data_IF_674231777750
#
_entry.id   IF_674231777750
#
_cell.length_a   1.000
_cell.length_b   1.000
_cell.length_c   1.000
_cell.angle_alpha   90.00
_cell.angle_beta   90.00
_cell.angle_gamma   90.00
#
_symmetry.space_group_name_H-M   'P 1'
#
loop_
_entity.id
_entity.type
_entity.pdbx_description
1 polymer ?
#
# COMPACT_ATOMS: atom_id res chain seq x y z
N UNK A 1 7.13 -17.79 11.38
CA UNK A 1 7.13 -17.33 10.00
C UNK A 1 6.47 -15.92 9.92
N UNK A 2 7.29 -14.64 10.27
CA UNK A 2 6.97 -13.04 10.41
C UNK A 2 6.71 -12.17 9.15
N UNK A 3 5.83 -11.49 9.12
CA UNK A 3 5.47 -10.85 8.48
C UNK A 3 5.10 -9.03 9.13
N UNK A 4 5.82 -8.38 8.21
CA UNK A 4 6.03 -7.01 9.05
C UNK A 4 5.05 -5.97 7.76
N UNK A 5 4.28 -5.84 8.72
CA UNK A 5 3.32 -5.09 8.04
C UNK A 5 3.41 -3.42 8.20
N UNK A 6 3.45 -2.53 7.16
CA UNK A 6 3.90 -1.05 7.12
C UNK A 6 2.61 -0.25 6.29
N UNK A 7 1.63 0.48 6.81
CA UNK A 7 1.43 1.61 6.13
C UNK A 7 2.08 2.85 5.47
N UNK A 8 1.98 2.91 4.28
CA UNK A 8 2.29 3.99 3.90
C UNK A 8 2.85 5.22 4.34
N UNK A 9 3.34 6.33 4.61
CA UNK A 9 3.99 7.68 4.95
C UNK A 9 2.70 8.50 4.69
N UNK A 10 2.33 9.59 5.16
CA UNK A 10 1.27 10.59 5.05
C UNK A 10 1.58 10.97 3.88
N UNK A 11 0.52 11.11 3.06
CA UNK A 11 0.28 11.46 1.63
C UNK A 11 -0.48 12.63 1.59
N UNK A 12 -0.13 13.62 0.14
CA UNK A 12 -0.96 15.13 0.16
C UNK A 12 -2.29 15.21 0.60
N UNK A 13 -2.89 13.77 -0.11
CA UNK A 13 -4.52 13.81 0.22
C UNK A 13 -4.78 13.63 1.92
N UNK A 14 -3.93 12.25 2.39
CA UNK A 14 -3.77 12.44 3.80
C UNK A 14 -3.65 13.55 4.89
N UNK A 15 -2.74 15.17 4.06
CA UNK A 15 -2.64 16.05 5.30
C UNK A 15 -4.16 17.33 4.96
N UNK A 16 -4.72 16.99 3.63
CA UNK A 16 -5.78 17.91 3.56
C UNK A 16 -6.83 17.02 3.56
N UNK A 17 -7.37 15.66 4.03
CA UNK A 17 -8.81 15.18 3.85
C UNK A 17 -9.37 15.29 5.25
N UNK A 18 -10.63 16.11 5.13
CA UNK A 18 -11.51 15.92 6.06
C UNK A 18 -12.65 15.29 6.23
N UNK A 19 -12.92 14.45 6.88
CA UNK A 19 -14.07 13.80 6.46
C UNK A 19 -16.11 14.71 6.62
N UNK A 20 -15.94 15.94 6.87
CA UNK A 20 -16.92 17.15 6.58
C UNK A 20 -16.70 17.82 5.66
N UNK A 21 -15.69 17.57 4.84
CA UNK A 21 -15.75 17.83 3.27
C UNK A 21 -15.69 17.59 1.61
N UNK A 22 -16.10 17.49 0.96
CA UNK A 22 -16.02 17.20 -0.32
C UNK A 22 -14.42 16.22 -0.54
N UNK A 23 -14.56 15.34 -1.26
CA UNK A 23 -13.00 14.53 -1.64
C UNK A 23 -12.16 15.91 -2.18
N UNK A 24 -10.97 15.83 -1.92
CA UNK A 24 -9.53 16.73 -2.94
C UNK A 24 -9.63 16.35 -3.57
N UNK A 25 -9.87 15.01 -4.58
CA UNK A 25 -10.08 15.15 -5.71
C UNK A 25 -8.30 14.83 -6.54
N UNK A 26 -7.69 14.23 -5.34
CA UNK A 26 -5.92 13.74 -5.71
C UNK A 26 -5.95 12.51 -5.83
N UNK A 27 -5.62 12.15 -6.95
CA UNK A 27 -5.49 10.89 -7.74
C UNK A 27 -4.16 10.40 -7.46
N UNK A 28 -3.85 9.22 -6.62
CA UNK A 28 -2.98 8.71 -6.91
C UNK A 28 -1.38 9.44 -5.92
N UNK A 29 -2.23 9.92 -4.98
CA UNK A 29 -1.20 11.07 -4.41
C UNK A 29 0.09 10.58 -3.60
N UNK A 30 0.80 11.33 -3.98
CA UNK A 30 2.67 10.97 -3.42
C UNK A 30 2.35 11.68 -2.02
N UNK A 31 3.55 10.80 -1.32
CA UNK A 31 4.09 11.33 0.11
C UNK A 31 4.36 13.26 0.30
N UNK A 32 4.35 13.23 1.70
CA UNK A 32 4.08 14.44 1.82
C UNK A 32 5.47 14.93 2.49
N UNK A 33 6.11 16.05 2.65
CA UNK A 33 7.28 16.46 3.39
C UNK A 33 7.71 15.64 4.89
N UNK A 34 6.71 16.14 5.35
CA UNK A 34 6.10 14.99 6.79
C UNK A 34 6.62 13.09 6.25
N UNK A 35 5.65 13.10 5.32
CA UNK A 35 5.58 11.52 4.89
C UNK A 35 6.79 10.96 4.89
N UNK A 36 8.09 12.14 4.18
CA UNK A 36 9.28 11.54 4.19
C UNK A 36 10.20 11.21 5.28
N UNK A 37 9.77 12.81 6.05
CA UNK A 37 10.83 12.22 7.51
C UNK A 37 9.86 11.19 8.26
N UNK A 38 8.64 10.64 8.19
CA UNK A 38 7.97 9.63 9.11
C UNK A 38 8.64 8.01 8.25
N UNK A 39 9.00 8.55 7.00
CA UNK A 39 9.02 7.07 6.18
C UNK A 39 10.75 6.62 6.46
N UNK A 40 11.53 8.11 6.89
CA UNK A 40 13.22 8.27 7.70
C UNK A 40 12.81 7.09 9.42
N UNK A 41 11.80 7.87 9.11
CA UNK A 41 12.33 7.39 10.96
C UNK A 41 11.81 5.68 11.25
N UNK A 42 10.68 5.52 10.42
CA UNK A 42 10.29 4.12 10.25
C UNK A 42 11.57 3.16 9.76
N UNK A 43 12.61 3.79 9.40
CA UNK A 43 13.97 2.89 8.92
C UNK A 43 14.66 2.50 9.69
N UNK A 44 14.83 3.27 10.78
CA UNK A 44 15.85 2.80 11.61
C UNK A 44 15.14 1.51 12.58
N UNK A 45 13.98 1.71 12.65
CA UNK A 45 13.05 0.19 13.10
C UNK A 45 13.34 -0.87 12.36
N UNK A 46 13.02 -0.47 11.20
CA UNK A 46 12.64 -1.85 10.03
C UNK A 46 14.59 -2.40 9.61
N UNK A 47 15.29 -1.61 10.41
CA UNK A 47 16.57 -1.58 9.81
C UNK A 47 17.33 -3.12 10.75
N UNK A 48 16.67 -3.18 12.31
CA UNK A 48 16.79 -3.61 12.98
C UNK A 48 16.47 -5.13 12.69
N UNK A 49 15.96 -5.11 12.05
CA UNK A 49 14.88 -6.26 11.65
C UNK A 49 15.00 -7.34 10.30
N UNK A 50 15.13 -8.60 10.58
CA UNK A 50 15.91 -9.72 9.32
C UNK A 50 15.21 -9.44 8.24
N UNK A 51 15.05 -8.65 7.56
CA UNK A 51 14.27 -8.67 6.29
C UNK A 51 14.76 -9.25 5.35
N UNK A 52 13.96 -10.44 4.73
CA UNK A 52 14.56 -10.71 3.30
C UNK A 52 14.02 -10.41 2.27
N UNK A 53 12.46 -9.96 2.08
CA UNK A 53 11.89 -9.64 0.79
C UNK A 53 10.94 -8.44 1.11
N UNK A 54 10.70 -8.03 0.00
CA UNK A 54 9.78 -6.83 0.38
C UNK A 54 8.75 -6.35 -1.11
N UNK A 55 7.13 -7.05 -0.14
CA UNK A 55 6.25 -6.69 -1.05
C UNK A 55 5.62 -5.09 -1.03
N UNK A 56 5.32 -4.53 -2.03
CA UNK A 56 4.84 -2.91 -2.10
C UNK A 56 3.47 -3.07 -3.11
N UNK A 57 2.48 -2.27 -2.19
CA UNK A 57 1.46 -2.00 -3.49
C UNK A 57 1.80 -1.11 -4.52
N UNK A 58 1.19 -1.06 -5.53
CA UNK A 58 1.82 -0.36 -6.71
C UNK A 58 1.16 1.30 -6.67
N UNK A 59 0.74 2.04 -5.37
CA UNK A 59 0.35 2.99 -5.16
C UNK A 59 1.49 4.50 -5.05
N UNK A 60 1.74 5.21 -5.54
CA UNK A 60 2.74 6.48 -5.55
C UNK A 60 3.48 6.21 -4.36
N UNK A 61 2.29 6.28 -2.93
CA UNK A 61 3.16 6.39 -2.11
C UNK A 61 3.49 5.46 -0.93
N UNK A 62 2.93 4.59 -1.57
CA UNK A 62 3.59 3.18 -0.93
C UNK A 62 5.48 2.43 -1.36
N UNK A 63 5.47 3.20 -2.86
CA UNK A 63 6.51 3.27 -3.66
C UNK A 63 7.37 3.89 -2.88
N UNK A 64 6.94 4.89 -2.77
CA UNK A 64 8.03 6.50 -2.08
C UNK A 64 8.49 5.34 -0.85
N UNK A 65 7.27 5.29 0.16
CA UNK A 65 7.16 4.72 1.42
C UNK A 65 8.61 3.60 1.37
N UNK A 66 8.48 2.60 0.32
CA UNK A 66 9.05 1.60 0.20
C UNK A 66 10.77 1.95 -0.08
N UNK A 67 11.28 2.77 -0.87
CA UNK A 67 12.25 3.13 -1.58
C UNK A 67 13.31 4.39 -0.12
N UNK A 68 12.10 5.18 0.51
CA UNK A 68 13.26 5.37 1.76
C UNK A 68 13.77 5.05 2.97
N UNK A 69 12.58 3.73 3.16
CA UNK A 69 12.28 3.08 3.89
C UNK A 69 14.01 1.84 3.64
N UNK A 70 13.41 1.32 2.76
CA UNK A 70 14.80 0.24 2.22
C UNK A 70 15.84 0.45 1.21
N UNK A 71 15.63 1.79 0.28
CA UNK A 71 16.69 1.91 -0.41
C UNK A 71 16.15 0.91 -1.71
N UNK A 72 18.07 0.61 -1.83
CA UNK A 72 18.05 -0.28 -3.11
C UNK A 72 18.75 -1.56 -2.30
N UNK A 73 18.40 -1.75 -1.36
CA UNK A 73 18.82 -3.04 -0.20
C UNK A 73 18.08 -4.29 -0.83
N UNK A 74 16.99 -4.03 -1.70
CA UNK A 74 16.09 -5.05 -1.54
C UNK A 74 15.42 -5.24 -3.33
N UNK A 75 14.68 -5.79 -3.96
CA UNK A 75 14.04 -5.84 -4.92
C UNK A 75 12.68 -5.52 -5.16
N UNK A 76 12.21 -4.82 -5.12
CA UNK A 76 10.38 -5.07 -4.20
C UNK A 76 9.55 -5.17 -5.63
N UNK A 77 8.94 -6.43 -4.96
CA UNK A 77 7.87 -7.27 -5.56
C UNK A 77 6.94 -6.39 -5.67
N UNK A 78 5.98 -6.00 -6.48
CA UNK A 78 5.20 -5.30 -6.49
C UNK A 78 4.12 -5.53 -6.82
N UNK A 79 2.84 -5.83 -5.75
CA UNK A 79 1.56 -6.44 -5.66
C UNK A 79 0.39 -5.92 -5.82
N UNK A 80 -0.64 -5.86 -7.08
CA UNK A 80 -1.98 -4.86 -6.71
C UNK A 80 -2.58 -5.85 -5.21
N UNK A 81 -2.61 -7.22 -4.68
CA UNK A 81 -3.28 -7.63 -3.66
C UNK A 81 -3.46 -7.05 -2.63
N UNK A 82 -2.42 -6.06 -2.55
CA UNK A 82 -2.01 -5.45 -1.18
C UNK A 82 -2.39 -3.99 -1.18
N UNK A 83 -3.06 -3.92 -2.62
CA UNK A 83 -3.98 -2.17 -2.39
C UNK A 83 -4.99 -2.07 -1.25
N UNK A 84 -4.72 -0.58 -1.50
CA UNK A 84 -5.85 -0.24 -0.71
C UNK A 84 -7.27 -0.42 -1.15
N UNK A 85 -8.19 -0.87 -0.15
CA UNK A 85 -9.72 0.06 -0.79
C UNK A 85 -9.72 0.90 -1.36
N UNK A 86 -10.80 0.97 -2.56
CA UNK A 86 -11.25 2.01 -3.31
C UNK A 86 -12.01 3.04 -2.67
N UNK A 87 -12.06 3.84 -1.49
CA UNK A 87 -12.89 4.61 -0.99
C UNK A 87 -12.89 6.23 -1.70
N UNK A 88 -11.82 6.36 -1.95
CA UNK A 88 -11.49 7.75 -2.44
C UNK A 88 -10.83 8.52 -3.64
N UNK A 89 -10.91 9.19 -3.87
CA UNK A 89 -9.84 9.94 -5.18
C UNK A 89 -8.26 8.89 -5.27
N UNK A 90 -7.95 9.35 -4.02
CA UNK A 90 -6.17 9.01 -3.50
C UNK A 90 -6.14 7.42 -3.89
N UNK A 91 -7.02 6.44 -3.78
CA UNK A 91 -7.40 5.46 -4.19
C UNK A 91 -7.72 4.83 -5.69
N UNK A 92 -7.73 5.35 -6.56
CA UNK A 92 -7.69 5.34 -7.90
C UNK A 92 -6.33 5.50 -8.36
N UNK A 93 -5.34 4.27 -9.20
CA UNK A 93 -4.26 4.45 -8.81
C UNK A 93 -3.53 4.80 -10.29
N UNK A 94 -2.56 4.95 -10.87
CA UNK A 94 -1.88 5.18 -11.97
C UNK A 94 -1.51 4.16 -12.73
N UNK A 95 -1.92 4.20 -14.32
CA UNK A 95 -1.31 3.56 -15.25
C UNK A 95 0.01 2.60 -14.75
N UNK A 96 -0.01 0.80 -15.36
CA UNK A 96 1.95 0.72 -15.26
C UNK A 96 2.81 1.44 -16.14
N UNK A 97 1.73 1.96 -17.28
CA UNK A 97 2.89 2.87 -18.38
C UNK A 97 3.57 4.67 -17.57
N UNK A 98 2.43 4.77 -16.48
CA UNK A 98 2.57 5.87 -15.86
C UNK A 98 3.46 5.73 -14.55
N UNK A 99 3.38 4.20 -13.94
CA UNK A 99 4.19 4.16 -13.12
C UNK A 99 5.58 3.72 -13.66
N UNK A 100 6.03 2.82 -14.41
CA UNK A 100 6.94 2.55 -15.58
C UNK A 100 7.90 4.32 -15.41
N UNK A 101 7.40 5.11 -15.77
CA UNK A 101 7.49 6.19 -16.23
C UNK A 101 8.37 6.93 -15.14
N UNK A 102 7.94 6.67 -13.96
CA UNK A 102 7.95 7.24 -12.67
C UNK A 102 8.31 6.88 -11.88
N UNK A 103 8.71 5.37 -11.66
CA UNK A 103 9.68 4.54 -10.94
C UNK A 103 10.72 3.55 -12.02
N UNK A 104 11.76 3.60 -13.18
CA UNK A 104 12.38 3.32 -14.36
C UNK A 104 13.20 2.01 -13.79
N UNK A 105 12.97 1.99 -12.59
CA UNK A 105 13.64 0.89 -11.71
C UNK A 105 12.88 -0.41 -10.85
N UNK A 106 12.02 -0.24 -10.96
CA UNK A 106 10.27 -1.21 -10.72
C UNK A 106 9.72 -2.13 -12.29
N UNK A 107 9.21 -3.03 -12.15
CA UNK A 107 8.63 -3.96 -12.89
C UNK A 107 7.31 -3.95 -12.79
N UNK A 108 6.27 -3.18 -13.53
CA UNK A 108 4.73 -3.19 -13.60
C UNK A 108 4.03 -4.15 -14.87
N UNK A 109 5.41 -4.48 -15.69
CA UNK A 109 4.40 -5.12 -16.59
C UNK A 109 3.56 -6.16 -16.62
N UNK A 110 3.17 -7.04 -15.42
CA UNK A 110 2.20 -8.13 -14.82
C UNK A 110 1.24 -7.45 -14.18
N UNK A 111 0.73 -6.06 -14.26
CA UNK A 111 -0.43 -5.50 -13.80
C UNK A 111 -1.39 -4.94 -14.77
N UNK A 112 -2.63 -5.29 -14.98
CA UNK A 112 -3.55 -4.93 -15.67
C UNK A 112 -3.54 -3.42 -15.67
N UNK A 113 -3.89 -2.51 -16.77
CA UNK A 113 -4.21 -1.39 -16.71
C UNK A 113 -4.92 -0.64 -16.10
N UNK A 114 -5.98 -1.50 -15.80
CA UNK A 114 -6.93 -0.72 -14.27
C UNK A 114 -6.35 -2.09 -13.34
N UNK A 115 -5.88 -1.76 -12.25
CA UNK A 115 -5.15 -2.72 -11.76
C UNK A 115 -5.77 -2.55 -9.88
N UNK A 116 -6.83 -1.17 -9.79
CA UNK A 116 -7.64 -0.65 -8.57
C UNK A 116 -9.27 -1.41 -8.75
N UNK A 117 -10.06 -1.61 -7.90
CA UNK A 117 -11.32 -1.60 -8.53
C UNK A 117 -11.84 -0.88 -8.99
N UNK A 118 -12.43 -1.55 -10.14
CA UNK A 118 -13.56 -1.39 -11.00
C UNK A 118 -15.07 -1.73 -11.06
N UNK A 119 -15.80 -0.85 -10.89
CA UNK A 119 -17.57 -0.90 -10.96
C UNK A 119 -18.52 0.33 -10.63
N UNK A 120 -19.63 0.35 -10.55
CA UNK A 120 -20.28 1.55 -10.73
C UNK A 120 -19.72 2.42 -10.27
N UNK A 121 -19.95 3.82 -10.86
CA UNK A 121 -18.66 4.72 -10.34
C UNK A 121 -19.97 5.64 -9.67
N UNK A 122 -19.77 6.07 -8.65
CA UNK A 122 -20.56 7.17 -7.61
C UNK A 122 -20.32 8.74 -8.28
N UNK A 123 -21.07 9.55 -8.00
CA UNK A 123 -21.34 11.32 -8.31
C UNK A 123 -19.85 11.59 -8.39
N UNK A 124 -19.02 10.97 -7.74
CA UNK A 124 -17.16 11.89 -8.16
C UNK A 124 -16.54 11.05 -9.02
N UNK A 125 -17.07 9.78 -9.76
CA UNK A 125 -16.80 9.02 -10.75
C UNK A 125 -16.02 7.65 -9.99
N UNK A 126 -16.28 7.54 -8.86
CA UNK A 126 -15.29 7.04 -8.18
C UNK A 126 -16.01 5.42 -8.19
N UNK A 127 -15.29 4.21 -8.15
CA UNK A 127 -15.74 2.77 -8.03
C UNK A 127 -15.46 2.41 -6.64
N UNK A 128 -16.34 2.79 -5.61
CA UNK A 128 -15.92 2.55 -4.43
C UNK A 128 -16.30 1.09 -3.91
N UNK A 129 -14.51 0.77 -3.67
CA UNK A 129 -14.84 -1.11 -3.42
C UNK A 129 -15.82 -1.23 -2.20
N UNK A 130 -17.09 -2.07 -2.18
CA UNK A 130 -17.58 -2.99 -1.18
C UNK A 130 -16.70 -3.47 -0.23
N UNK A 131 -16.76 -3.02 1.22
CA UNK A 131 -16.02 -4.02 2.17
C UNK A 131 -16.23 -5.51 2.17
N UNK A 132 -17.20 -6.44 1.92
CA UNK A 132 -17.06 -7.64 1.22
C UNK A 132 -16.39 -8.23 0.28
N UNK A 133 -15.71 -7.39 -0.71
CA UNK A 133 -14.54 -7.71 -1.70
C UNK A 133 -13.08 -7.35 -1.26
N UNK A 134 -12.91 -6.19 -0.22
CA UNK A 134 -12.23 -6.39 0.28
C UNK A 134 -11.91 -6.96 1.03
N UNK A 135 -12.60 -7.75 2.03
CA UNK A 135 -12.27 -9.04 2.81
C UNK A 135 -12.15 -10.42 2.36
N UNK A 136 -12.52 -10.49 0.97
CA UNK A 136 -12.62 -11.43 -0.05
C UNK A 136 -10.98 -11.37 -0.47
N UNK A 137 -10.61 -10.67 -1.02
CA UNK A 137 -8.82 -10.45 -1.26
C UNK A 137 -8.18 -10.16 -0.96
N UNK A 138 -8.42 -9.79 0.80
CA UNK A 138 -7.34 -10.30 1.65
C UNK A 138 -7.40 -11.40 2.46
N UNK A 139 -8.26 -12.30 2.44
CA UNK A 139 -8.49 -13.50 2.51
C UNK A 139 -7.62 -14.54 1.87
N UNK A 140 -7.86 -14.58 0.46
CA UNK A 140 -6.64 -14.87 -0.91
C UNK A 140 -5.81 -14.59 -0.61
N UNK A 141 -5.35 -13.45 -0.20
CA UNK A 141 -3.62 -12.97 0.01
C UNK A 141 -3.50 -13.63 1.27
N UNK A 142 -4.47 -13.85 2.20
CA UNK A 142 -3.88 -14.39 3.41
C UNK A 142 -3.22 -15.86 3.54
N UNK A 143 -4.19 -16.75 2.71
CA UNK A 143 -3.86 -17.89 2.58
C UNK A 143 -2.78 -18.10 1.75
N UNK A 144 -2.63 -17.64 0.44
CA UNK A 144 -1.37 -17.21 -0.32
C UNK A 144 -0.17 -17.20 0.49
N UNK A 145 0.05 -15.96 1.82
CA UNK A 145 1.26 -16.14 2.35
C UNK A 145 1.65 -17.37 3.23
N UNK A 146 0.50 -18.09 3.57
CA UNK A 146 0.36 -19.53 4.21
C UNK A 146 1.19 -20.27 3.25
N UNK A 147 0.52 -20.87 1.88
CA UNK A 147 1.12 -21.68 1.41
C UNK A 147 2.57 -21.31 1.01
N UNK A 148 3.26 -20.04 0.77
CA UNK A 148 4.27 -20.08 0.02
C UNK A 148 5.11 -19.67 1.04
N UNK A 149 5.37 -20.24 2.24
CA UNK A 149 5.92 -20.15 3.37
C UNK A 149 6.79 -18.98 3.77
N UNK A 150 6.64 -18.01 3.27
CA UNK A 150 7.06 -16.79 3.00
C UNK A 150 7.87 -16.11 5.06
N UNK A 151 9.19 -15.91 4.41
CA UNK A 151 9.75 -16.02 5.88
C UNK A 151 10.18 -14.12 5.71
N UNK A 152 10.16 -13.70 7.00
CA UNK A 152 10.74 -12.35 7.30
C UNK A 152 10.36 -11.34 5.94
N UNK A 153 9.08 -11.31 5.62
CA UNK A 153 8.65 -10.43 4.39
C UNK A 153 8.73 -8.96 5.20
N UNK A 154 8.92 -7.91 4.53
CA UNK A 154 7.67 -6.50 4.97
C UNK A 154 7.19 -6.27 3.70
N UNK A 155 5.73 -5.83 3.69
CA UNK A 155 4.98 -5.51 3.14
C UNK A 155 4.20 -3.91 3.36
N UNK A 156 4.81 -3.40 2.55
CA UNK A 156 4.00 -1.79 2.58
C UNK A 156 2.89 -1.38 1.95
N UNK A 157 1.72 -0.75 2.61
CA UNK A 157 0.45 -1.43 2.09
C UNK A 157 -0.41 -0.19 2.61
N UNK A 158 -1.41 -0.15 3.12
CA UNK A 158 -2.76 1.09 3.11
C UNK A 158 -3.37 0.47 4.53
N UNK A 159 -4.04 1.80 5.19
CA UNK A 159 -4.78 1.47 6.41
C UNK A 159 -6.32 0.44 6.68
N UNK A 160 -6.40 0.56 5.32
CA UNK A 160 -8.17 -0.50 5.11
C UNK A 160 -7.55 -1.81 4.43
N UNK A 161 -6.53 -1.81 4.32
CA UNK A 161 -6.20 -3.59 3.91
C UNK A 161 -5.13 -4.09 4.85
N UNK A 162 -4.75 -3.52 6.08
CA UNK A 162 -3.87 -3.83 7.08
C UNK A 162 -5.16 -4.45 8.13
N UNK A 163 -5.97 -3.27 8.03
CA UNK A 163 -7.32 -3.46 9.40
C UNK A 163 -7.92 -4.63 8.80
N UNK A 164 -8.23 -4.50 7.65
CA UNK A 164 -8.82 -6.03 7.28
C UNK A 164 -8.39 -7.54 7.21
N UNK A 165 -6.91 -7.37 6.85
CA UNK A 165 -6.13 -8.41 7.50
C UNK A 165 -5.57 -8.83 8.93
N UNK A 166 -5.67 -7.87 10.20
CA UNK A 166 -5.24 -7.41 11.24
C UNK A 166 -6.07 -7.52 12.56
N UNK A 167 -7.00 -6.62 11.85
CA UNK A 167 -8.25 -5.82 12.83
C UNK A 167 -7.58 -4.76 13.52
N UNK A 168 -6.32 -4.28 13.16
CA UNK A 168 -5.53 -2.96 13.67
C UNK A 168 -5.36 -2.17 12.45
N UNK A 169 -6.32 -0.81 12.60
CA UNK A 169 -5.79 0.24 11.98
C UNK A 169 -4.18 0.90 12.13
N UNK A 170 -3.33 1.14 11.48
CA UNK A 170 -2.28 1.47 11.87
C UNK A 170 -2.18 2.86 11.98
N UNK A 171 -1.45 3.59 12.41
CA UNK A 171 -1.09 5.00 11.63
C UNK A 171 -0.19 4.84 10.46
N UNK A 172 0.32 6.08 10.29
CA UNK A 172 1.31 6.22 8.82
C UNK A 172 2.92 5.64 9.45
N UNK A 173 3.25 4.86 8.65
CA UNK A 173 4.35 4.26 9.08
C UNK A 173 4.36 3.41 10.10
N UNK A 174 3.79 3.31 10.77
CA UNK A 174 3.27 2.10 11.66
C UNK A 174 3.96 0.95 11.49
N UNK A 175 4.35 0.11 11.86
CA UNK A 175 5.09 -1.01 12.08
C UNK A 175 4.47 -2.52 12.69
N UNK A 176 3.38 -2.75 12.17
CA UNK A 176 2.92 -4.37 12.61
C UNK A 176 3.25 -5.73 12.14
N UNK A 177 3.90 -6.40 13.66
CA UNK A 177 4.06 -7.75 13.30
C UNK A 177 3.08 -8.70 13.15
N UNK A 178 2.95 -9.34 11.98
CA UNK A 178 1.80 -10.37 11.63
C UNK A 178 2.26 -11.38 11.32
N UNK A 179 1.88 -13.00 12.44
CA UNK A 179 1.36 -14.06 11.98
C UNK A 179 0.38 -14.76 11.93
N UNK A 180 0.61 -15.12 10.24
CA UNK A 180 -0.75 -15.98 9.87
C UNK A 180 -1.12 -17.45 10.56
N UNK A 181 -1.93 -17.18 10.64
CA UNK A 181 -2.83 -18.29 11.88
C UNK A 181 -3.62 -19.15 10.91
#
# INVERSE_FOLDING_TARGET
MTIYLIRHAQSEFNAVHDLNKPDPMIFDAPITKLGEMQARQARNEVEKLNIKSVIVSPFTRTIQTAQLIFGSKFPFQISAAVREQLCNSCDVGSTPSKLSKNFPLLNFDHLNECWWHEGEKDHRGIAVEPEEVLIERVSIFAEELKSKNIQSTAIVSHGNFIRALTGIKPKNCELIEYVPR
#
